data_IF_279343484775
#
_entry.id   IF_279343484775
#
_cell.length_a   1.000
_cell.length_b   1.000
_cell.length_c   1.000
_cell.angle_alpha   90.00
_cell.angle_beta   90.00
_cell.angle_gamma   90.00
#
_symmetry.space_group_name_H-M   'P 1'
#
loop_
_entity.id
_entity.type
_entity.pdbx_description
1 polymer ?
#
# COMPACT_ATOMS: atom_id res chain seq x y z
N UNK A 1 33.40 -2.63 20.32
CA UNK A 1 33.89 -1.29 20.96
C UNK A 1 33.53 -0.21 20.25
N UNK A 2 33.17 0.59 19.68
CA UNK A 2 32.86 1.34 18.68
C UNK A 2 33.22 2.72 19.38
N UNK A 3 34.23 3.17 18.11
CA UNK A 3 34.89 4.44 18.22
C UNK A 3 34.17 5.42 17.68
N UNK A 4 34.04 6.22 18.22
CA UNK A 4 33.15 7.63 18.15
C UNK A 4 34.08 8.45 17.28
N UNK A 5 34.06 8.37 15.99
CA UNK A 5 34.75 9.30 15.28
C UNK A 5 33.94 10.81 15.49
N UNK A 6 34.78 11.67 15.96
CA UNK A 6 34.57 12.93 16.08
C UNK A 6 34.40 13.60 14.59
N UNK A 7 33.27 14.28 14.38
CA UNK A 7 32.84 15.26 13.22
C UNK A 7 33.89 16.21 13.59
N UNK A 8 34.72 16.13 11.89
CA UNK A 8 34.91 17.66 11.39
C UNK A 8 33.80 18.24 11.11
N UNK A 9 33.34 19.29 11.78
CA UNK A 9 32.23 20.31 11.12
C UNK A 9 32.43 21.34 9.90
N UNK A 10 31.47 20.68 9.19
CA UNK A 10 30.87 21.08 7.97
C UNK A 10 30.72 22.09 8.24
N UNK A 11 30.87 23.66 7.84
CA UNK A 11 29.65 24.88 8.31
C UNK A 11 28.30 24.80 7.32
N UNK A 12 27.21 24.68 8.06
CA UNK A 12 25.99 25.71 7.53
C UNK A 12 26.14 26.21 6.58
N UNK A 13 26.10 25.67 5.29
CA UNK A 13 25.58 26.77 3.93
C UNK A 13 23.91 26.88 3.80
N UNK A 14 23.34 27.56 4.48
CA UNK A 14 22.39 28.30 4.59
C UNK A 14 22.17 29.25 3.09
N UNK A 15 22.02 28.69 1.88
CA UNK A 15 21.56 29.36 0.82
C UNK A 15 20.62 28.80 -0.27
N UNK A 16 19.06 29.75 -0.40
CA UNK A 16 18.55 29.32 -1.27
C UNK A 16 19.43 29.93 -2.90
N UNK A 17 19.30 28.96 -3.99
CA UNK A 17 19.86 29.39 -4.88
C UNK A 17 18.97 30.63 -5.49
N UNK A 18 19.74 31.47 -6.30
CA UNK A 18 18.31 32.58 -6.74
C UNK A 18 18.19 32.28 -8.32
N UNK A 19 17.20 32.36 -8.72
CA UNK A 19 16.46 32.45 -10.16
C UNK A 19 17.30 33.23 -10.92
N UNK A 20 18.04 32.56 -12.08
CA UNK A 20 18.59 33.15 -13.34
C UNK A 20 17.55 32.58 -14.59
N UNK A 21 17.80 33.63 -15.07
CA UNK A 21 16.55 33.74 -16.74
C UNK A 21 17.12 33.28 -17.83
N UNK A 22 15.62 32.74 -18.65
CA UNK A 22 15.90 32.23 -19.70
C UNK A 22 17.00 33.41 -20.51
N UNK A 23 17.78 32.84 -21.58
CA UNK A 23 17.68 33.78 -22.53
C UNK A 23 18.13 32.69 -23.69
N UNK A 24 17.26 32.70 -24.83
CA UNK A 24 16.83 32.21 -26.29
C UNK A 24 17.83 32.39 -26.99
N UNK A 25 18.46 31.61 -28.29
CA UNK A 25 18.57 31.77 -29.28
C UNK A 25 20.00 31.05 -29.33
N UNK A 26 20.62 30.07 -30.66
CA UNK A 26 20.44 29.81 -31.97
C UNK A 26 21.68 29.05 -32.60
N UNK A 27 21.54 28.23 -33.67
CA UNK A 27 21.10 28.45 -34.73
C UNK A 27 21.23 26.51 -35.13
N UNK A 28 20.79 26.02 -36.80
CA UNK A 28 20.92 25.28 -36.93
C UNK A 28 22.19 25.01 -38.28
N UNK A 29 22.69 23.92 -38.10
CA UNK A 29 24.07 23.62 -39.08
C UNK A 29 23.92 22.53 -39.82
N UNK A 30 23.88 23.06 -41.01
CA UNK A 30 23.57 21.68 -42.03
C UNK A 30 25.40 21.17 -42.69
N UNK A 31 25.44 20.20 -43.43
CA UNK A 31 26.41 19.94 -44.44
C UNK A 31 27.25 18.49 -43.65
N UNK A 32 27.66 18.18 -44.47
CA UNK A 32 27.38 16.98 -45.84
C UNK A 32 28.52 16.64 -46.05
N UNK A 33 28.45 15.68 -46.92
CA UNK A 33 30.15 14.92 -47.75
C UNK A 33 30.60 13.50 -47.11
N UNK A 34 29.78 12.46 -48.12
CA UNK A 34 30.60 11.72 -48.62
C UNK A 34 31.94 11.17 -48.57
N UNK A 35 32.73 10.47 -48.41
CA UNK A 35 33.86 10.27 -49.02
C UNK A 35 34.15 8.28 -48.62
N UNK A 36 33.84 7.74 -49.99
CA UNK A 36 34.30 6.51 -50.50
C UNK A 36 36.16 6.53 -49.81
N UNK A 37 36.93 5.65 -49.53
CA UNK A 37 38.05 5.13 -50.24
C UNK A 37 38.89 4.09 -49.16
N UNK A 38 38.87 2.79 -49.55
CA UNK A 38 39.92 1.70 -49.30
C UNK A 38 41.03 1.59 -48.67
N UNK A 39 40.94 0.43 -48.36
CA UNK A 39 41.49 -0.55 -47.58
C UNK A 39 43.28 -0.01 -47.19
N UNK A 40 43.85 0.29 -46.07
CA UNK A 40 44.64 0.13 -45.59
C UNK A 40 45.17 -1.15 -44.19
N UNK A 41 45.45 -2.26 -45.16
CA UNK A 41 46.20 -3.22 -44.29
C UNK A 41 47.53 -2.77 -43.05
N UNK A 42 47.01 -2.70 -41.77
CA UNK A 42 47.78 -2.95 -40.49
C UNK A 42 47.66 -3.92 -39.82
N UNK A 43 48.03 -4.41 -39.67
CA UNK A 43 48.18 -5.75 -38.81
C UNK A 43 48.85 -5.25 -37.52
N UNK A 44 48.32 -4.82 -36.42
CA UNK A 44 49.14 -4.45 -35.08
C UNK A 44 48.14 -5.23 -34.11
N UNK A 45 48.26 -6.25 -33.73
CA UNK A 45 48.24 -6.74 -32.38
C UNK A 45 49.62 -7.02 -31.87
N UNK A 46 49.36 -6.90 -30.52
CA UNK A 46 49.09 -6.78 -28.92
C UNK A 46 49.93 -6.34 -28.83
N UNK A 47 49.12 -5.46 -27.49
CA UNK A 47 49.35 -4.85 -25.89
C UNK A 47 47.91 -4.52 -25.10
N UNK A 48 47.55 -5.69 -24.75
CA UNK A 48 47.22 -5.40 -23.31
C UNK A 48 48.02 -4.92 -22.60
N UNK A 49 47.64 -3.51 -21.81
CA UNK A 49 48.56 -3.18 -20.94
C UNK A 49 48.40 -4.42 -19.80
N UNK A 50 50.04 -5.18 -19.71
CA UNK A 50 49.99 -6.01 -18.61
C UNK A 50 50.03 -5.11 -17.35
N UNK A 51 48.68 -5.07 -16.62
CA UNK A 51 48.93 -4.57 -15.02
C UNK A 51 50.24 -5.64 -14.55
N UNK A 52 51.10 -4.87 -14.58
CA UNK A 52 52.51 -5.35 -14.33
C UNK A 52 52.34 -5.45 -13.08
N UNK A 53 52.74 -6.35 -12.25
CA UNK A 53 52.51 -6.86 -10.94
C UNK A 53 53.94 -6.27 -10.37
N UNK A 54 53.74 -4.86 -10.41
CA UNK A 54 55.50 -4.41 -9.31
C UNK A 54 55.00 -5.28 -8.60
N UNK A 55 56.04 -6.43 -8.33
CA UNK A 55 56.28 -6.66 -7.11
C UNK A 55 57.19 -5.63 -6.42
N UNK A 56 56.03 -5.36 -5.33
CA UNK A 56 57.02 -4.78 -4.37
C UNK A 56 58.35 -5.17 -3.51
N UNK A 57 59.23 -4.76 -3.60
CA UNK A 57 60.00 -5.44 -3.18
C UNK A 57 60.03 -5.98 -1.28
N UNK A 58 60.05 -7.21 -1.28
CA UNK A 58 59.77 -8.53 -0.07
C UNK A 58 60.15 -7.01 1.05
N UNK A 59 61.33 -6.59 1.17
CA UNK A 59 61.79 -5.88 2.08
C UNK A 59 60.49 -4.67 1.94
N UNK A 60 60.21 -3.75 1.20
CA UNK A 60 58.98 -2.88 1.55
C UNK A 60 57.77 -3.18 2.26
N UNK A 61 57.24 -4.26 1.74
CA UNK A 61 55.73 -4.93 2.62
C UNK A 61 56.60 -5.25 3.85
N UNK A 62 57.99 -5.90 4.13
CA UNK A 62 58.07 -5.85 5.63
C UNK A 62 58.62 -4.49 6.46
N UNK A 63 58.89 -3.58 5.35
CA UNK A 63 58.71 -2.19 6.82
C UNK A 63 57.77 -1.42 6.97
N UNK A 64 56.51 -2.29 5.83
CA UNK A 64 54.87 -1.61 5.66
C UNK A 64 54.33 -2.18 7.10
N UNK A 65 54.89 -3.54 7.32
CA UNK A 65 54.41 -4.36 8.38
C UNK A 65 54.75 -4.24 9.51
N UNK A 66 56.11 -3.86 9.42
CA UNK A 66 56.77 -3.67 10.64
C UNK A 66 55.93 -1.86 11.29
N UNK A 67 56.01 -1.31 10.19
CA UNK A 67 55.38 0.35 10.62
C UNK A 67 54.01 -0.01 11.23
N UNK A 68 53.04 -0.43 10.53
CA UNK A 68 51.59 -1.05 10.63
C UNK A 68 51.30 -1.40 12.20
N UNK A 69 52.26 -2.67 12.98
CA UNK A 69 52.13 -2.90 14.14
C UNK A 69 52.98 -2.23 15.30
N UNK A 70 53.53 -0.76 14.86
CA UNK A 70 53.83 0.24 15.46
C UNK A 70 52.84 1.10 15.82
N UNK A 71 52.15 1.17 14.84
CA UNK A 71 50.66 2.32 14.70
C UNK A 71 49.88 1.75 15.70
N UNK A 72 49.64 0.37 15.04
CA UNK A 72 48.55 -0.41 15.46
C UNK A 72 48.56 -0.28 17.62
N UNK A 73 49.71 -0.75 18.11
CA UNK A 73 50.07 -0.76 19.07
C UNK A 73 50.21 0.43 19.62
N UNK A 74 50.15 1.76 18.52
CA UNK A 74 50.34 3.30 19.62
C UNK A 74 48.55 3.67 19.65
N UNK A 75 47.45 3.00 18.89
CA UNK A 75 45.74 2.77 19.09
C UNK A 75 45.38 2.11 19.94
N UNK A 76 46.55 1.33 20.32
CA UNK A 76 45.68 0.01 21.35
C UNK A 76 44.73 -1.08 20.88
N UNK A 77 44.98 -1.39 19.49
CA UNK A 77 44.50 -2.35 18.47
C UNK A 77 45.30 -3.66 18.31
N UNK A 78 45.16 -4.48 17.92
CA UNK A 78 45.72 -6.07 17.41
C UNK A 78 46.56 -6.19 16.18
N UNK A 79 48.30 -6.36 16.78
CA UNK A 79 49.07 -5.91 16.20
C UNK A 79 49.29 -6.34 14.77
N UNK A 80 48.65 -7.49 14.75
CA UNK A 80 48.78 -7.98 13.21
C UNK A 80 47.31 -7.67 12.22
N UNK A 81 46.32 -6.82 12.35
CA UNK A 81 45.25 -6.96 12.11
C UNK A 81 45.31 -6.26 11.00
N UNK A 82 46.72 -5.54 10.94
CA UNK A 82 46.81 -4.87 9.32
C UNK A 82 47.96 -5.57 8.12
N UNK A 83 48.46 -6.77 9.13
CA UNK A 83 49.44 -7.55 8.14
C UNK A 83 48.92 -7.98 6.72
N UNK A 84 47.95 -8.49 6.26
CA UNK A 84 47.11 -8.66 4.77
C UNK A 84 47.19 -7.45 4.30
N UNK A 85 46.83 -6.53 4.55
CA UNK A 85 46.86 -4.66 4.12
C UNK A 85 48.26 -3.97 3.57
N UNK A 86 49.01 -5.00 4.10
CA UNK A 86 50.65 -4.37 4.01
C UNK A 86 51.48 -5.43 3.16
N UNK A 87 51.13 -6.45 3.30
CA UNK A 87 51.61 -7.27 1.80
C UNK A 87 50.84 -6.59 0.47
N UNK A 88 49.98 -6.07 0.55
CA UNK A 88 49.48 -5.57 -0.73
C UNK A 88 50.08 -4.30 -1.45
N UNK A 89 50.22 -4.38 -2.83
CA UNK A 89 50.73 -2.85 -3.56
C UNK A 89 50.25 -1.60 -3.01
N UNK A 90 50.81 -0.64 -3.52
CA UNK A 90 50.22 0.70 -3.31
C UNK A 90 49.04 1.24 -3.69
N UNK A 91 48.63 0.62 -5.38
CA UNK A 91 47.47 0.75 -5.16
C UNK A 91 46.24 -0.31 -4.85
N UNK A 92 46.82 -0.88 -4.25
CA UNK A 92 45.88 -2.44 -3.65
C UNK A 92 45.69 -1.92 -2.23
N UNK A 93 46.29 -0.94 -1.62
CA UNK A 93 46.00 -0.14 -0.59
C UNK A 93 45.27 0.25 -0.20
N UNK A 94 45.12 1.27 -1.93
CA UNK A 94 43.86 2.46 -2.40
C UNK A 94 42.92 1.84 -2.60
N UNK A 95 42.88 0.94 -3.36
CA UNK A 95 41.54 0.32 -3.81
C UNK A 95 40.87 -0.83 -2.64
N UNK A 96 41.49 -1.06 -1.52
CA UNK A 96 40.95 -1.31 -0.45
C UNK A 96 40.74 -0.25 0.34
N UNK A 97 41.45 0.78 0.58
CA UNK A 97 40.84 1.61 1.74
C UNK A 97 39.72 2.30 0.33
N UNK A 98 39.64 2.43 -0.44
CA UNK A 98 38.37 3.18 -0.92
C UNK A 98 37.04 2.38 -1.44
N UNK A 99 37.32 1.16 -0.75
CA UNK A 99 36.45 -0.02 -1.73
C UNK A 99 35.61 0.03 0.44
N UNK A 100 36.72 -0.07 1.35
CA UNK A 100 35.92 0.40 2.76
C UNK A 100 35.07 1.75 3.16
N UNK A 101 35.74 2.68 2.44
CA UNK A 101 35.20 4.00 2.84
C UNK A 101 33.94 4.17 2.06
N UNK A 102 33.32 3.58 0.61
CA UNK A 102 32.31 3.63 -0.19
C UNK A 102 31.57 2.19 1.10
N UNK A 103 31.92 1.09 1.43
CA UNK A 103 31.35 0.20 2.58
C UNK A 103 30.62 1.16 3.83
N UNK A 104 31.61 2.00 4.53
CA UNK A 104 31.14 2.40 5.67
C UNK A 104 30.13 3.51 5.36
N UNK A 105 30.23 4.25 3.83
CA UNK A 105 28.82 5.61 3.64
C UNK A 105 27.85 4.77 3.28
N UNK A 106 27.89 3.52 3.29
CA UNK A 106 26.80 2.78 2.67
C UNK A 106 25.61 2.23 3.90
N UNK A 107 26.66 1.79 5.03
CA UNK A 107 26.16 1.25 6.22
C UNK A 107 26.03 2.95 7.26
N UNK A 108 26.70 3.82 7.12
CA UNK A 108 25.88 5.10 7.41
C UNK A 108 24.93 5.31 7.15
N UNK A 109 24.44 5.62 5.82
CA UNK A 109 23.06 6.04 4.96
C UNK A 109 21.94 4.44 5.20
N UNK A 110 22.31 3.37 5.04
CA UNK A 110 21.59 2.48 5.63
C UNK A 110 21.06 3.19 7.09
N UNK A 111 22.19 3.13 8.32
CA UNK A 111 21.72 3.38 9.59
C UNK A 111 21.14 4.63 9.88
N UNK A 112 21.56 6.07 9.15
CA UNK A 112 20.11 6.88 9.02
C UNK A 112 19.12 6.97 8.59
N UNK A 113 18.46 5.99 7.30
CA UNK A 113 17.46 5.75 6.30
C UNK A 113 16.27 4.47 7.56
N UNK A 114 17.45 4.06 8.21
CA UNK A 114 16.44 2.92 9.41
C UNK A 114 16.14 3.76 10.98
N UNK A 115 17.15 5.22 10.71
CA UNK A 115 16.63 5.93 12.27
C UNK A 115 15.31 6.50 11.48
N UNK A 116 15.19 7.46 10.54
CA UNK A 116 14.16 7.92 9.63
C UNK A 116 12.91 6.82 10.01
N UNK A 117 13.08 5.57 9.35
CA UNK A 117 12.17 4.63 9.52
C UNK A 117 11.54 4.31 10.45
N UNK A 118 12.22 4.67 12.11
CA UNK A 118 11.63 4.22 13.16
C UNK A 118 11.56 5.87 14.22
N UNK A 119 11.48 6.86 13.07
CA UNK A 119 11.49 8.28 13.94
C UNK A 119 9.41 8.43 14.04
N UNK A 120 9.26 8.62 15.13
CA UNK A 120 7.80 9.06 15.48
C UNK A 120 7.04 10.20 14.63
N UNK A 121 7.70 10.95 14.01
CA UNK A 121 7.28 12.09 13.29
C UNK A 121 7.06 11.92 11.86
N UNK A 122 8.06 11.00 11.40
CA UNK A 122 8.17 10.00 9.95
C UNK A 122 6.71 9.12 10.06
N UNK A 123 6.89 8.34 11.26
CA UNK A 123 5.39 7.24 11.40
C UNK A 123 3.75 7.81 11.08
N UNK A 124 4.61 9.41 12.39
CA UNK A 124 2.76 10.25 11.92
C UNK A 124 2.67 10.85 10.79
N UNK A 125 3.17 10.61 9.68
CA UNK A 125 2.95 11.72 8.29
C UNK A 125 2.94 10.42 7.23
N UNK A 126 3.65 9.18 7.90
CA UNK A 126 3.30 8.20 6.27
C UNK A 126 1.95 7.36 6.78
N UNK A 127 1.44 7.44 8.39
CA UNK A 127 0.08 7.09 8.74
C UNK A 127 -1.19 7.80 8.34
N UNK A 128 -0.87 9.29 7.89
CA UNK A 128 -1.78 10.00 7.43
C UNK A 128 -1.50 10.19 6.35
N UNK A 129 -0.68 9.48 5.18
CA UNK A 129 -0.91 9.13 4.26
C UNK A 129 -1.19 7.85 3.51
N UNK A 130 -1.03 7.24 4.20
CA UNK A 130 -1.63 6.22 4.36
C UNK A 130 -3.05 5.43 4.52
N UNK A 131 -3.76 6.34 5.42
CA UNK A 131 -5.39 6.76 6.04
C UNK A 131 -5.93 7.46 4.72
N UNK A 132 -5.08 8.63 4.02
CA UNK A 132 -5.41 9.51 2.95
C UNK A 132 -5.72 8.35 1.03
N UNK A 133 -5.15 7.81 1.33
CA UNK A 133 -4.57 6.21 0.57
C UNK A 133 -6.19 5.20 0.55
N UNK A 134 -6.31 5.26 1.56
CA UNK A 134 -7.16 3.91 1.97
C UNK A 134 -8.73 4.89 1.54
N UNK A 135 -8.62 6.20 2.18
CA UNK A 135 -9.94 7.15 1.86
C UNK A 135 -9.71 7.57 0.28
N UNK A 136 -9.21 7.29 -0.56
CA UNK A 136 -9.07 7.32 -2.01
C UNK A 136 -10.23 7.46 -2.87
N UNK A 137 -10.94 8.16 -3.31
CA UNK A 137 -12.05 8.03 -4.02
C UNK A 137 -12.08 6.64 -5.11
N UNK A 138 -10.85 7.17 -5.71
CA UNK A 138 -10.08 6.80 -6.91
C UNK A 138 -9.76 5.10 -6.39
N UNK A 139 -9.88 4.36 -4.70
CA UNK A 139 -9.61 3.12 -4.46
C UNK A 139 -10.42 2.21 -4.88
N UNK A 140 -9.49 1.19 -5.64
CA UNK A 140 -10.10 0.27 -6.19
C UNK A 140 -10.67 -1.00 -5.31
N UNK A 141 -9.40 -1.54 -4.80
CA UNK A 141 -9.48 -2.99 -3.80
C UNK A 141 -8.67 -1.81 -2.13
N UNK A 142 -9.49 -2.70 -0.95
CA UNK A 142 -9.15 -1.97 0.17
C UNK A 142 -8.30 -3.32 0.63
N UNK A 143 -8.70 -5.07 0.34
CA UNK A 143 -8.04 -6.02 0.44
C UNK A 143 -6.27 -6.16 -0.14
N UNK A 144 -6.59 -6.69 -0.77
CA UNK A 144 -6.15 -7.27 -2.20
C UNK A 144 -4.97 -5.98 -2.63
N UNK A 145 -3.52 -5.95 -2.73
CA UNK A 145 -3.03 -5.42 -4.11
C UNK A 145 -2.39 -4.17 -3.58
N UNK A 146 -3.35 -3.60 -2.76
CA UNK A 146 -3.38 -1.90 -2.52
C UNK A 146 -1.49 -1.79 -1.55
N UNK A 147 -1.14 -2.57 -0.88
CA UNK A 147 0.22 -2.68 -0.07
C UNK A 147 1.35 -2.46 -1.43
N UNK A 148 1.33 -3.18 -2.38
CA UNK A 148 1.68 -3.11 -3.80
C UNK A 148 1.72 -1.89 -4.16
N UNK A 149 0.50 -1.63 -4.68
CA UNK A 149 0.28 -0.18 -5.16
C UNK A 149 0.53 1.14 -4.56
N UNK A 150 0.40 0.92 -2.98
CA UNK A 150 0.98 1.83 -2.22
C UNK A 150 2.75 2.25 -2.41
N UNK A 151 3.54 0.70 -2.10
CA UNK A 151 5.09 0.49 -2.33
C UNK A 151 5.41 1.27 -3.87
N UNK A 152 4.79 1.07 -5.18
CA UNK A 152 4.47 1.23 -6.38
C UNK A 152 4.66 2.79 -6.39
N UNK A 153 3.89 3.30 -5.84
CA UNK A 153 3.51 5.09 -5.62
C UNK A 153 4.96 5.59 -4.91
N UNK A 154 5.39 5.00 -3.72
CA UNK A 154 6.62 5.28 -3.06
C UNK A 154 7.85 5.20 -3.86
N UNK A 155 7.85 4.49 -4.77
CA UNK A 155 9.00 4.17 -5.80
C UNK A 155 9.22 5.01 -7.11
N UNK A 156 8.19 5.60 -7.28
CA UNK A 156 7.99 6.27 -8.49
C UNK A 156 7.62 7.29 -7.97
N UNK A 157 7.29 8.37 -6.75
CA UNK A 157 7.02 9.25 -6.34
C UNK A 157 6.91 9.55 -4.70
N UNK A 158 8.24 9.16 -4.19
CA UNK A 158 9.08 9.20 -3.08
C UNK A 158 8.75 10.55 -2.38
N UNK A 159 8.79 12.06 -2.63
CA UNK A 159 7.99 12.92 -2.41
C UNK A 159 7.08 13.40 -1.79
N UNK A 160 5.56 12.29 -2.35
CA UNK A 160 4.33 12.29 -1.50
C UNK A 160 4.53 11.54 -0.37
N UNK A 161 5.29 10.63 -0.13
CA UNK A 161 5.35 10.04 1.32
C UNK A 161 6.55 10.23 2.02
N UNK A 162 7.36 11.69 1.68
CA UNK A 162 8.45 11.86 2.16
C UNK A 162 9.35 10.76 2.67
N UNK A 163 9.51 9.91 1.78
CA UNK A 163 10.33 8.64 1.77
C UNK A 163 11.90 9.42 1.07
N UNK A 164 12.94 8.56 1.50
CA UNK A 164 14.54 8.92 1.13
C UNK A 164 13.99 8.13 -0.69
N UNK A 165 14.74 8.55 -1.29
CA UNK A 165 14.78 7.59 -2.74
C UNK A 165 15.79 6.35 -2.62
N UNK A 166 16.65 6.38 -1.83
CA UNK A 166 17.62 5.80 -1.21
C UNK A 166 17.39 4.30 -0.90
N UNK A 167 15.79 3.96 0.06
CA UNK A 167 14.94 3.03 0.32
C UNK A 167 15.43 1.87 -1.05
N UNK A 168 14.84 2.14 -1.99
CA UNK A 168 14.90 1.30 -3.28
C UNK A 168 16.42 0.59 -3.50
N UNK A 169 17.64 0.87 -2.74
CA UNK A 169 18.44 0.37 -3.01
C UNK A 169 19.00 -0.35 -1.94
N UNK A 170 18.02 -0.63 -0.69
CA UNK A 170 18.39 -0.99 0.52
C UNK A 170 17.41 -2.23 0.58
N UNK A 171 17.53 -3.76 0.29
CA UNK A 171 16.39 -4.80 0.10
C UNK A 171 15.95 -5.08 1.90
N UNK A 172 16.67 -4.78 2.81
CA UNK A 172 16.56 -5.32 3.85
C UNK A 172 15.64 -3.41 4.56
N UNK A 173 15.89 -2.62 4.03
CA UNK A 173 15.31 -1.44 4.55
C UNK A 173 14.02 -1.10 4.02
N UNK A 174 13.90 -1.98 2.42
CA UNK A 174 12.46 -2.18 1.61
C UNK A 174 11.71 -2.96 2.11
N UNK A 175 12.15 -4.07 2.69
CA UNK A 175 11.45 -5.06 3.52
C UNK A 175 10.49 -4.24 4.79
N UNK A 176 11.86 -3.68 5.32
CA UNK A 176 11.32 -3.28 7.02
C UNK A 176 10.22 -2.39 6.84
N UNK A 177 10.26 -1.28 5.38
CA UNK A 177 9.18 -0.26 5.15
C UNK A 177 7.74 -0.80 4.65
N UNK A 178 7.75 -1.90 3.75
CA UNK A 178 6.89 -2.78 3.25
C UNK A 178 5.99 -3.24 4.47
N UNK A 179 6.61 -4.05 5.33
CA UNK A 179 5.93 -4.51 6.53
C UNK A 179 5.50 -3.05 7.32
N UNK A 180 5.58 -2.20 7.61
CA UNK A 180 5.29 -0.93 8.03
C UNK A 180 4.18 -0.32 7.78
N UNK A 181 4.32 -0.49 6.27
CA UNK A 181 2.92 0.00 5.23
C UNK A 181 1.93 -1.08 5.50
N UNK A 182 2.16 -2.11 5.63
CA UNK A 182 0.89 -3.04 5.96
C UNK A 182 0.66 -2.99 6.93
N UNK A 183 1.33 -2.94 8.23
CA UNK A 183 0.62 -2.96 9.65
C UNK A 183 0.04 -1.60 9.82
N UNK A 184 0.24 -0.71 9.59
CA UNK A 184 -0.16 0.92 9.40
C UNK A 184 -1.73 0.58 8.24
N UNK A 185 -1.35 0.30 7.36
CA UNK A 185 -2.75 -0.49 6.43
C UNK A 185 -3.82 -0.99 7.68
N UNK A 186 -3.56 -2.97 8.18
CA UNK A 186 -4.18 -3.19 8.91
C UNK A 186 -4.95 -2.18 9.67
N UNK A 187 -3.86 -1.68 10.61
CA UNK A 187 -4.66 -0.46 11.42
C UNK A 187 -5.53 0.37 11.52
N UNK A 188 -5.17 1.12 10.32
CA UNK A 188 -6.28 2.08 9.58
C UNK A 188 -7.48 1.06 9.04
N UNK A 189 -7.58 0.14 8.31
CA UNK A 189 -8.65 -0.80 8.17
C UNK A 189 -9.53 -0.57 9.29
N UNK A 190 -9.04 -1.37 10.07
CA UNK A 190 -9.95 -2.09 11.26
C UNK A 190 -9.76 -0.70 12.37
N UNK A 191 -9.60 0.92 12.07
CA UNK A 191 -10.28 1.74 13.00
C UNK A 191 -11.26 2.46 11.84
N UNK A 192 -11.16 1.85 10.77
CA UNK A 192 -12.44 2.56 9.62
C UNK A 192 -13.49 1.98 9.95
N UNK A 193 -13.30 0.43 10.10
CA UNK A 193 -14.32 -0.66 9.91
C UNK A 193 -15.14 -0.27 11.73
N UNK A 194 -14.22 -0.03 12.98
CA UNK A 194 -14.88 0.31 14.10
C UNK A 194 -15.43 1.85 14.42
N UNK A 195 -15.36 2.58 13.48
CA UNK A 195 -15.82 4.22 13.53
C UNK A 195 -17.03 3.82 12.69
N UNK A 196 -17.53 3.19 11.05
CA UNK A 196 -18.43 2.99 10.82
C UNK A 196 -19.47 1.74 11.52
N UNK A 197 -18.93 0.85 12.36
CA UNK A 197 -20.01 0.40 13.24
C UNK A 197 -20.52 1.23 14.29
N UNK A 198 -19.27 1.94 14.81
CA UNK A 198 -20.19 3.27 15.54
C UNK A 198 -20.69 3.89 15.22
N UNK A 199 -20.68 4.58 14.10
CA UNK A 199 -21.71 5.72 13.34
C UNK A 199 -23.22 5.16 12.79
N UNK A 200 -23.19 3.23 12.48
CA UNK A 200 -24.54 2.60 12.61
C UNK A 200 -25.27 2.89 14.02
N UNK A 201 -24.20 2.58 14.97
CA UNK A 201 -24.71 2.33 15.97
C UNK A 201 -25.31 3.34 16.84
N UNK A 202 -24.96 4.91 16.69
CA UNK A 202 -25.31 6.03 17.51
C UNK A 202 -25.87 6.76 16.47
N UNK A 203 -26.60 6.79 15.31
CA UNK A 203 -27.31 6.67 14.51
C UNK A 203 -26.33 8.29 14.03
N UNK A 204 -25.02 8.27 14.08
CA UNK A 204 -24.53 9.43 13.51
C UNK A 204 -24.33 9.61 11.86
N UNK A 205 -24.48 10.86 11.74
CA UNK A 205 -24.34 11.49 10.43
C UNK A 205 -23.00 11.24 9.18
N UNK A 206 -22.73 10.91 7.76
CA UNK A 206 -21.89 10.69 7.34
C UNK A 206 -20.41 12.03 7.84
N UNK A 207 -20.68 12.76 7.66
CA UNK A 207 -19.41 14.21 7.39
C UNK A 207 -19.30 13.76 9.73
N UNK A 208 -20.09 13.34 10.07
CA UNK A 208 -19.57 13.09 11.77
C UNK A 208 -19.03 11.64 11.78
N UNK A 209 -19.15 10.83 11.24
CA UNK A 209 -18.49 9.58 11.12
C UNK A 209 -17.20 9.83 10.36
N UNK A 210 -16.92 10.48 9.46
CA UNK A 210 -15.70 10.46 8.34
C UNK A 210 -14.94 11.54 9.11
N UNK A 211 -15.40 12.66 9.78
CA UNK A 211 -14.19 12.85 11.14
C UNK A 211 -14.05 12.19 12.29
N UNK A 212 -14.61 11.25 12.34
CA UNK A 212 -14.51 10.71 13.90
C UNK A 212 -12.77 9.53 12.99
N UNK A 213 -12.94 9.23 11.78
CA UNK A 213 -12.15 8.55 10.99
C UNK A 213 -11.14 9.76 11.03
N UNK A 214 -10.91 10.83 10.32
CA UNK A 214 -9.94 11.36 10.59
C UNK A 214 -9.63 12.18 11.29
N UNK A 215 -10.12 12.27 12.87
CA UNK A 215 -9.61 13.17 13.65
C UNK A 215 -8.21 13.62 14.19
N UNK A 216 -7.59 12.51 14.11
CA UNK A 216 -5.82 12.28 14.49
C UNK A 216 -5.46 12.70 13.42
N UNK A 217 -5.92 12.89 12.34
CA UNK A 217 -4.46 12.90 10.89
C UNK A 217 -5.48 14.48 10.54
N UNK A 218 -4.95 15.82 11.33
CA UNK A 218 -5.43 17.01 11.17
C UNK A 218 -4.83 17.44 9.62
N UNK A 219 -4.49 16.56 8.98
CA UNK A 219 -3.56 17.08 7.55
C UNK A 219 -4.22 16.92 6.34
N UNK A 220 -5.34 15.44 6.53
CA UNK A 220 -6.57 15.23 5.93
C UNK A 220 -7.46 16.14 5.42
N UNK A 221 -8.15 16.90 4.84
CA UNK A 221 -9.00 17.82 4.20
C UNK A 221 -10.11 16.66 3.62
N UNK A 222 -11.21 16.78 4.55
CA UNK A 222 -12.25 16.06 3.95
C UNK A 222 -12.82 16.57 2.47
N UNK A 223 -13.35 16.20 1.33
CA UNK A 223 -14.33 16.56 0.56
C UNK A 223 -15.19 15.76 -0.04
N UNK A 224 -15.86 16.27 -1.03
CA UNK A 224 -17.78 15.31 -1.52
C UNK A 224 -17.61 13.53 -1.50
N UNK A 225 -16.07 13.57 -2.45
CA UNK A 225 -16.07 12.11 -2.79
C UNK A 225 -15.53 11.56 -1.65
N UNK A 226 -15.03 11.77 -0.81
CA UNK A 226 -14.78 11.21 0.39
C UNK A 226 -16.00 10.95 1.26
N UNK A 227 -16.73 11.97 1.56
CA UNK A 227 -17.99 11.74 1.74
C UNK A 227 -18.75 9.91 0.97
N UNK A 228 -18.66 10.37 -0.18
CA UNK A 228 -19.80 9.43 -0.43
C UNK A 228 -18.99 8.01 -0.38
N UNK A 229 -17.59 8.03 -0.40
CA UNK A 229 -16.80 6.88 -0.29
C UNK A 229 -16.84 6.44 1.23
N UNK A 230 -17.39 6.90 2.01
CA UNK A 230 -17.52 6.57 3.63
C UNK A 230 -19.08 5.89 3.56
N UNK A 231 -19.82 6.98 2.96
CA UNK A 231 -21.38 6.46 2.30
C UNK A 231 -21.73 4.96 2.40
N UNK A 232 -20.96 4.72 1.34
CA UNK A 232 -20.64 3.39 0.38
C UNK A 232 -20.40 2.38 1.38
N UNK A 233 -19.03 2.67 1.97
CA UNK A 233 -18.37 1.99 3.26
C UNK A 233 -19.13 1.28 4.38
N UNK A 234 -20.48 2.30 4.82
CA UNK A 234 -21.44 2.16 5.48
C UNK A 234 -22.27 1.43 5.00
N UNK A 235 -22.91 1.46 3.73
CA UNK A 235 -23.78 0.48 3.02
C UNK A 235 -23.21 -0.78 2.97
N UNK A 236 -22.13 -1.05 2.41
CA UNK A 236 -21.58 -2.46 2.32
C UNK A 236 -21.08 -2.78 3.75
N UNK A 237 -21.40 -2.22 4.89
CA UNK A 237 -21.08 -2.71 6.23
C UNK A 237 -22.43 -3.16 6.48
N UNK A 238 -23.81 -2.34 6.58
CA UNK A 238 -24.82 -2.98 6.72
C UNK A 238 -25.45 -4.16 5.98
N UNK A 239 -25.10 -4.29 4.62
CA UNK A 239 -25.11 -5.49 3.96
C UNK A 239 -24.56 -7.07 4.04
N UNK A 240 -22.95 -6.72 4.37
CA UNK A 240 -22.05 -7.32 5.19
C UNK A 240 -23.14 -8.00 6.36
N UNK A 241 -23.42 -7.03 7.69
CA UNK A 241 -23.68 -8.00 9.19
C UNK A 241 -25.11 -8.27 8.77
N UNK A 242 -25.78 -8.26 7.60
CA UNK A 242 -27.62 -8.66 6.92
C UNK A 242 -26.93 -10.42 6.50
N UNK A 243 -25.96 -10.21 5.78
CA UNK A 243 -25.83 -11.76 5.34
C UNK A 243 -25.47 -12.75 6.65
N UNK A 244 -25.35 -12.56 8.16
CA UNK A 244 -24.95 -13.45 8.84
C UNK A 244 -26.18 -13.96 9.46
N UNK A 245 -26.91 -12.73 9.33
CA UNK A 245 -28.65 -12.75 10.11
C UNK A 245 -29.64 -13.68 8.79
N UNK A 246 -29.40 -13.69 7.85
CA UNK A 246 -29.19 -14.68 6.92
C UNK A 246 -29.25 -15.85 7.12
N UNK A 247 -27.61 -16.42 7.24
CA UNK A 247 -27.24 -17.74 7.91
C UNK A 247 -27.81 -17.98 8.89
N UNK A 248 -28.17 -17.35 9.91
CA UNK A 248 -28.96 -17.96 10.94
C UNK A 248 -29.98 -18.34 11.03
N UNK A 249 -30.68 -17.99 10.20
CA UNK A 249 -32.56 -17.75 10.00
C UNK A 249 -31.98 -19.07 9.00
N UNK A 250 -31.61 -19.31 7.98
CA UNK A 250 -31.49 -20.50 7.20
C UNK A 250 -31.17 -21.37 7.66
N UNK A 251 -30.33 -21.50 8.97
CA UNK A 251 -29.98 -22.86 9.80
C UNK A 251 -30.70 -23.11 10.46
N UNK A 252 -31.68 -22.05 11.24
CA UNK A 252 -32.82 -22.40 12.59
C UNK A 252 -33.78 -22.97 11.72
N UNK A 253 -34.59 -22.76 10.25
CA UNK A 253 -35.08 -23.02 9.58
C UNK A 253 -34.95 -24.96 8.90
N UNK A 254 -34.03 -25.07 8.83
CA UNK A 254 -33.13 -26.58 8.31
C UNK A 254 -33.37 -27.42 9.74
N UNK A 255 -33.09 -26.60 10.67
CA UNK A 255 -33.27 -27.35 12.12
C UNK A 255 -34.90 -27.68 12.73
N UNK A 256 -35.62 -26.87 12.42
CA UNK A 256 -37.41 -27.19 12.21
C UNK A 256 -37.52 -28.09 11.06
N UNK A 257 -37.18 -28.19 9.84
CA UNK A 257 -37.14 -29.22 8.75
C UNK A 257 -36.76 -30.66 9.40
N UNK A 258 -35.42 -30.85 10.16
CA UNK A 258 -35.59 -31.79 10.38
C UNK A 258 -35.72 -32.44 11.85
N UNK A 259 -36.16 -31.91 12.47
CA UNK A 259 -37.19 -32.01 13.90
C UNK A 259 -38.55 -32.55 13.41
N UNK A 260 -39.03 -32.30 12.36
CA UNK A 260 -40.30 -32.28 11.33
C UNK A 260 -40.55 -33.55 11.00
N UNK A 261 -38.84 -34.03 10.49
CA UNK A 261 -39.44 -35.85 9.66
C UNK A 261 -39.49 -36.55 10.66
N UNK A 262 -39.43 -36.52 12.34
CA UNK A 262 -39.20 -37.29 13.06
C UNK A 262 -40.57 -37.75 13.73
N UNK A 263 -41.52 -36.97 13.16
CA UNK A 263 -42.98 -36.79 14.10
C UNK A 263 -43.93 -37.44 12.35
N UNK A 264 -43.85 -37.42 11.50
CA UNK A 264 -44.74 -38.13 10.28
C UNK A 264 -44.82 -39.64 10.38
N UNK A 265 -45.59 -40.09 11.67
CA UNK A 265 -46.28 -41.14 11.53
C UNK A 265 -47.47 -41.59 12.32
N UNK A 266 -48.80 -40.42 12.01
CA UNK A 266 -49.90 -40.63 11.99
C UNK A 266 -50.66 -39.39 10.95
N UNK A 267 -51.57 -40.02 10.15
CA UNK A 267 -52.49 -39.77 9.37
C UNK A 267 -53.66 -39.70 10.66
N UNK A 268 -54.56 -38.70 9.66
CA UNK A 268 -55.76 -38.80 9.50
C UNK A 268 -56.61 -37.82 8.43
N UNK A 269 -56.74 -38.32 7.27
CA UNK A 269 -57.64 -37.34 6.23
C UNK A 269 -58.64 -36.66 6.69
N UNK A 270 -59.14 -35.21 6.15
CA UNK A 270 -59.95 -35.06 5.61
C UNK A 270 -60.19 -33.38 4.75
N UNK A 271 -61.27 -34.15 3.71
CA UNK A 271 -61.51 -33.02 2.59
C UNK A 271 -62.10 -31.87 2.72
N UNK A 272 -62.21 -30.80 1.75
CA UNK A 272 -62.85 -29.95 1.22
C UNK A 272 -62.23 -28.29 0.93
N UNK A 273 -61.47 -27.96 -0.26
CA UNK A 273 -62.79 -27.48 -0.71
C UNK A 273 -62.93 -25.37 -0.72
N UNK A 274 -62.91 -24.89 -1.94
CA UNK A 274 -63.44 -23.97 -2.70
C UNK A 274 -62.58 -22.15 -2.75
N UNK A 275 -62.36 -22.09 -3.89
CA UNK A 275 -62.50 -20.85 -4.42
C UNK A 275 -62.71 -19.53 -3.77
N UNK A 276 -61.83 -18.29 -4.07
CA UNK A 276 -62.56 -17.33 -4.38
C UNK A 276 -61.27 -16.04 -5.10
N UNK A 277 -61.42 -15.36 -5.77
CA UNK A 277 -61.10 -14.73 -6.86
C UNK A 277 -60.67 -12.89 -6.04
N UNK A 278 -59.93 -12.22 -6.53
CA UNK A 278 -59.75 -10.52 -5.76
C UNK A 278 -58.49 -10.06 -6.46
N UNK A 279 -58.82 -9.38 -7.55
CA UNK A 279 -58.12 -8.58 -8.50
C UNK A 279 -58.25 -7.52 -7.19
N UNK A 280 -56.64 -6.71 -7.38
CA UNK A 280 -56.31 -5.66 -6.78
C UNK A 280 -54.97 -5.22 -7.64
N UNK A 281 -55.35 -3.64 -8.37
CA UNK A 281 -54.58 -3.25 -8.82
C UNK A 281 -53.84 -1.67 -8.31
N UNK A 282 -52.90 -2.07 -7.90
CA UNK A 282 -52.32 -0.52 -7.05
C UNK A 282 -50.51 -0.65 -7.80
N UNK A 283 -50.37 0.67 -8.44
CA UNK A 283 -48.85 1.07 -9.13
C UNK A 283 -47.67 0.73 -8.25
N UNK A 284 -46.79 -0.06 -8.53
CA UNK A 284 -45.94 0.25 -7.73
C UNK A 284 -44.39 0.88 -8.54
N UNK A 285 -43.88 1.65 -7.89
CA UNK A 285 -42.97 2.58 -8.65
C UNK A 285 -41.50 1.10 -8.59
N UNK A 286 -40.91 1.67 -9.57
CA UNK A 286 -39.94 0.44 -10.25
C UNK A 286 -38.62 -0.14 -8.78
N UNK A 287 -38.85 -1.37 -9.16
CA UNK A 287 -38.08 -2.39 -8.35
C UNK A 287 -36.62 -2.33 -8.46
N UNK A 288 -36.11 -1.84 -7.60
CA UNK A 288 -34.64 -1.76 -7.42
C UNK A 288 -34.38 -3.02 -7.52
N UNK A 289 -33.33 -3.60 -9.00
CA UNK A 289 -33.26 -4.75 -9.30
C UNK A 289 -31.94 -5.39 -8.16
N UNK A 290 -32.51 -5.91 -7.40
CA UNK A 290 -31.83 -7.01 -6.88
C UNK A 290 -31.29 -8.39 -7.63
N UNK A 291 -30.27 -8.24 -8.54
CA UNK A 291 -29.83 -9.17 -9.15
C UNK A 291 -29.06 -9.83 -8.64
N UNK A 292 -29.60 -11.44 -8.73
CA UNK A 292 -28.81 -12.04 -7.81
C UNK A 292 -27.69 -12.62 -7.55
N UNK A 293 -26.48 -12.25 -7.23
CA UNK A 293 -25.30 -12.35 -6.94
C UNK A 293 -24.56 -14.02 -7.57
N UNK A 294 -24.88 -14.74 -7.99
CA UNK A 294 -24.62 -16.10 -8.11
C UNK A 294 -23.87 -17.05 -8.84
N UNK A 295 -23.81 -15.80 -10.36
CA UNK A 295 -23.14 -16.18 -11.42
C UNK A 295 -21.61 -15.53 -11.70
N UNK A 296 -20.57 -15.90 -11.06
CA UNK A 296 -18.91 -16.22 -12.09
C UNK A 296 -17.84 -15.43 -11.15
N UNK A 297 -16.90 -15.88 -11.10
CA UNK A 297 -15.50 -16.17 -11.53
C UNK A 297 -14.33 -16.93 -10.37
N UNK A 298 -13.36 -17.37 -11.04
CA UNK A 298 -12.71 -18.27 -10.97
C UNK A 298 -11.15 -17.07 -11.16
N UNK A 299 -10.19 -17.81 -10.37
CA UNK A 299 -8.79 -17.36 -10.20
C UNK A 299 -7.85 -16.13 -9.84
N UNK A 300 -7.48 -15.99 -8.52
CA UNK A 300 -6.27 -15.76 -8.78
C UNK A 300 -5.55 -15.65 -7.06
N UNK A 301 -5.05 -16.04 -6.74
CA UNK A 301 -4.88 -16.42 -5.57
C UNK A 301 -2.89 -16.78 -5.06
N UNK A 302 -2.03 -15.64 -4.91
CA UNK A 302 -0.93 -15.89 -4.05
C UNK A 302 -0.09 -15.59 -3.27
N UNK A 303 0.15 -16.82 -2.37
CA UNK A 303 0.34 -16.68 -0.78
C UNK A 303 1.50 -15.84 -0.62
N UNK A 304 1.98 -14.99 -0.36
CA UNK A 304 2.69 -14.92 0.76
C UNK A 304 2.99 -14.94 2.23
N UNK A 305 3.76 -15.66 2.68
CA UNK A 305 3.91 -16.26 4.03
C UNK A 305 5.03 -15.46 4.34
N UNK A 306 4.97 -14.73 5.49
CA UNK A 306 6.11 -14.41 6.48
C UNK A 306 5.54 -14.52 8.09
N UNK A 307 6.61 -15.50 8.40
CA UNK A 307 6.75 -15.53 9.83
C UNK A 307 7.70 -15.05 10.53
N UNK A 308 7.23 -14.19 11.39
CA UNK A 308 8.40 -13.49 12.33
C UNK A 308 7.58 -13.95 13.96
N UNK A 309 8.46 -14.27 14.49
CA UNK A 309 7.90 -14.28 16.16
C UNK A 309 9.04 -13.03 16.93
N UNK A 310 8.59 -12.29 17.68
CA UNK A 310 9.55 -11.58 18.51
C UNK A 310 8.28 -10.83 19.40
N UNK A 311 8.96 -11.14 20.87
CA UNK A 311 8.03 -10.41 21.74
C UNK A 311 8.17 -9.27 22.57
N UNK A 312 7.06 -8.86 22.97
CA UNK A 312 7.31 -7.91 24.59
C UNK A 312 7.00 -6.42 24.42
N UNK A 313 5.71 -6.14 25.30
CA UNK A 313 5.55 -5.19 26.11
C UNK A 313 4.29 -4.15 25.58
N UNK A 314 3.39 -3.77 26.25
CA UNK A 314 2.47 -2.99 26.32
C UNK A 314 1.16 -2.58 26.01
N UNK A 315 0.21 -3.29 27.62
CA UNK A 315 -1.12 -3.00 27.51
C UNK A 315 -1.89 -2.03 26.68
N UNK A 316 -2.68 -2.54 25.75
CA UNK A 316 -4.41 -1.85 25.46
C UNK A 316 -4.99 -3.14 25.04
N UNK A 317 -5.94 -3.11 25.47
CA UNK A 317 -7.36 -4.04 25.21
C UNK A 317 -7.58 -3.81 23.61
N UNK A 318 -6.49 -5.07 23.19
CA UNK A 318 -6.94 -5.55 21.48
C UNK A 318 -7.54 -6.47 21.53
N UNK A 319 -8.73 -6.49 20.86
CA UNK A 319 -9.45 -7.78 20.64
C UNK A 319 -8.77 -8.35 18.97
N UNK A 320 -8.22 -9.70 19.28
CA UNK A 320 -7.59 -10.58 18.79
C UNK A 320 -7.98 -10.72 17.22
N UNK A 321 -7.69 -9.88 16.65
CA UNK A 321 -8.03 -10.40 14.77
C UNK A 321 -7.18 -10.79 14.43
N UNK A 322 -7.71 -12.68 14.23
CA UNK A 322 -6.51 -13.26 13.43
C UNK A 322 -6.69 -12.93 12.18
N UNK A 323 -5.66 -12.74 11.40
CA UNK A 323 -5.26 -12.32 9.73
C UNK A 323 -5.46 -13.62 8.96
N UNK A 324 -5.57 -14.68 9.39
CA UNK A 324 -5.50 -15.56 8.37
C UNK A 324 -6.18 -16.77 8.16
N UNK A 325 -7.80 -16.38 8.18
CA UNK A 325 -8.98 -17.11 7.42
C UNK A 325 -8.61 -17.31 6.23
N UNK A 326 -7.95 -17.43 5.19
CA UNK A 326 -8.21 -17.99 4.17
C UNK A 326 -9.64 -19.07 3.80
N UNK A 327 -10.66 -18.52 2.96
CA UNK A 327 -11.92 -19.55 2.47
C UNK A 327 -11.17 -20.91 2.26
N UNK A 328 -11.47 -22.04 2.29
CA UNK A 328 -11.38 -23.31 2.11
C UNK A 328 -12.58 -23.39 0.52
N UNK A 329 -11.80 -23.75 -0.27
CA UNK A 329 -12.28 -23.94 -1.63
C UNK A 329 -13.47 -25.21 -1.39
N UNK A 330 -14.44 -25.29 -1.26
CA UNK A 330 -15.86 -25.70 -1.66
C UNK A 330 -16.69 -25.77 -3.21
N UNK A 331 -16.95 -27.17 -3.45
CA UNK A 331 -17.77 -27.23 -4.91
C UNK A 331 -18.76 -25.71 -5.39
N UNK A 332 -18.45 -26.01 -6.85
CA UNK A 332 -18.97 -25.05 -7.66
C UNK A 332 -20.40 -24.34 -7.74
N UNK A 333 -21.06 -24.35 -7.09
CA UNK A 333 -22.44 -23.49 -6.95
C UNK A 333 -22.78 -23.01 -5.91
N UNK A 334 -21.82 -23.22 -4.54
CA UNK A 334 -22.04 -22.82 -3.42
C UNK A 334 -21.62 -20.71 -3.16
N UNK A 335 -23.18 -20.14 -2.79
CA UNK A 335 -22.60 -18.76 -2.62
C UNK A 335 -21.21 -19.01 -1.81
N UNK A 336 -20.29 -17.84 -2.14
CA UNK A 336 -19.20 -17.07 -1.43
C UNK A 336 -19.48 -16.86 0.44
N UNK A 337 -19.16 -17.62 1.00
CA UNK A 337 -19.65 -17.69 2.94
C UNK A 337 -18.43 -16.49 3.22
N UNK A 338 -18.93 -14.98 3.23
CA UNK A 338 -17.94 -14.11 3.90
C UNK A 338 -17.84 -14.64 5.30
N UNK A 339 -16.54 -14.29 5.78
CA UNK A 339 -16.28 -15.04 7.73
C UNK A 339 -16.58 -13.44 8.22
N UNK A 340 -17.04 -13.57 9.49
CA UNK A 340 -16.62 -12.08 10.04
C UNK A 340 -15.27 -10.83 9.68
N UNK A 341 -14.43 -11.98 9.79
CA UNK A 341 -13.29 -10.85 9.24
C UNK A 341 -12.94 -10.86 7.50
N UNK A 342 -13.64 -11.20 6.61
CA UNK A 342 -13.51 -11.04 5.17
C UNK A 342 -14.59 -9.79 5.05
N UNK A 343 -14.52 -8.65 5.67
CA UNK A 343 -15.46 -7.54 4.92
C UNK A 343 -14.73 -6.68 4.28
N UNK A 344 -13.23 -7.04 4.14
CA UNK A 344 -12.78 -5.90 3.11
C UNK A 344 -12.88 -6.74 2.11
N UNK A 345 -12.69 -7.79 1.73
CA UNK A 345 -12.85 -8.54 0.57
C UNK A 345 -14.29 -8.71 0.05
N UNK A 346 -15.33 -8.56 0.91
CA UNK A 346 -16.62 -8.28 0.58
C UNK A 346 -16.53 -6.65 -0.21
N UNK A 347 -16.06 -5.63 0.65
CA UNK A 347 -15.68 -4.29 0.01
C UNK A 347 -15.50 -4.50 -1.15
N UNK A 348 -14.11 -5.04 -1.61
CA UNK A 348 -13.56 -5.75 -2.89
C UNK A 348 -14.22 -5.82 -4.48
N UNK A 349 -14.82 -7.39 -3.47
CA UNK A 349 -16.25 -8.01 -4.44
C UNK A 349 -17.30 -7.06 -4.94
N UNK A 350 -17.92 -6.12 -4.00
CA UNK A 350 -18.87 -5.47 -4.57
C UNK A 350 -18.25 -4.04 -5.53
N UNK A 351 -16.53 -3.40 -5.41
CA UNK A 351 -16.46 -2.77 -5.66
C UNK A 351 -15.84 -3.31 -6.96
N UNK A 352 -15.82 -4.64 -7.49
CA UNK A 352 -15.57 -4.95 -8.78
C UNK A 352 -16.40 -5.12 -9.35
N UNK A 353 -17.71 -5.76 -8.72
CA UNK A 353 -18.79 -5.60 -9.90
C UNK A 353 -19.26 -4.28 -10.08
N UNK A 354 -19.40 -3.75 -9.07
CA UNK A 354 -20.19 -1.65 -9.57
C UNK A 354 -18.98 -1.53 -10.77
N UNK A 355 -17.61 -1.97 -11.28
CA UNK A 355 -16.75 -1.46 -12.07
C UNK A 355 -17.28 -2.10 -13.10
N UNK A 356 -17.85 -3.47 -12.97
CA UNK A 356 -17.96 -4.23 -14.42
C UNK A 356 -19.30 -3.45 -14.75
N UNK A 357 -19.76 -3.20 -14.21
CA UNK A 357 -21.45 -2.63 -13.90
C UNK A 357 -21.10 -1.52 -15.37
N UNK A 358 -20.58 -0.87 -14.45
CA UNK A 358 -20.23 0.88 -14.84
C UNK A 358 -19.31 0.73 -16.85
N UNK A 359 -18.78 -0.40 -17.02
CA UNK A 359 -17.67 -0.63 -17.95
C UNK A 359 -19.08 -1.32 -18.80
N UNK A 360 -20.08 -2.05 -18.22
CA UNK A 360 -20.74 -2.41 -19.73
C UNK A 360 -21.71 -1.53 -19.87
N UNK A 361 -22.14 -0.24 -19.27
CA UNK A 361 -23.12 0.51 -19.44
C UNK A 361 -22.33 1.63 -20.09
N UNK A 362 -20.93 1.94 -19.97
CA UNK A 362 -19.86 2.78 -20.87
C UNK A 362 -19.89 2.24 -22.09
N UNK A 363 -19.99 1.18 -22.73
CA UNK A 363 -19.66 0.59 -23.82
C UNK A 363 -18.01 1.01 -24.29
N UNK A 364 -17.37 1.15 -23.83
CA UNK A 364 -16.10 1.82 -24.07
C UNK A 364 -15.86 2.65 -23.67
N UNK A 365 -16.79 3.62 -23.56
CA UNK A 365 -16.63 5.86 -23.19
C UNK A 365 -15.73 5.81 -21.36
N UNK A 366 -14.19 6.30 -21.73
CA UNK A 366 -13.86 6.34 -20.49
C UNK A 366 -14.96 7.28 -19.24
N UNK A 367 -15.04 8.31 -20.34
CA UNK A 367 -15.68 9.73 -19.61
C UNK A 367 -17.24 9.31 -19.11
N UNK A 368 -17.64 8.37 -19.93
CA UNK A 368 -19.07 7.67 -19.61
C UNK A 368 -18.83 6.68 -18.18
N UNK A 369 -17.69 6.16 -18.32
CA UNK A 369 -17.77 4.92 -17.46
C UNK A 369 -17.79 6.05 -16.20
N UNK A 370 -16.62 6.83 -15.55
CA UNK A 370 -16.39 7.96 -14.71
C UNK A 370 -17.56 8.02 -13.94
N UNK A 371 -18.64 8.75 -15.19
CA UNK A 371 -20.08 9.24 -14.98
C UNK A 371 -21.10 8.70 -14.41
N UNK A 372 -20.72 7.58 -14.36
CA UNK A 372 -21.65 6.24 -14.10
C UNK A 372 -20.91 5.92 -12.46
N UNK A 373 -20.12 5.87 -12.43
CA UNK A 373 -19.84 5.83 -10.87
C UNK A 373 -19.97 6.47 -10.35
N UNK A 374 -19.69 8.21 -10.33
CA UNK A 374 -19.67 9.57 -9.58
C UNK A 374 -21.39 9.53 -9.46
N UNK A 375 -22.21 9.30 -10.48
CA UNK A 375 -23.86 8.86 -10.19
C UNK A 375 -24.03 7.63 -9.22
N UNK A 376 -23.33 6.77 -9.21
CA UNK A 376 -23.47 5.42 -8.16
C UNK A 376 -23.25 5.88 -6.82
N UNK A 377 -21.91 6.59 -6.44
CA UNK A 377 -21.32 6.82 -5.33
C UNK A 377 -22.30 8.56 -5.01
N UNK A 378 -22.97 9.27 -5.56
CA UNK A 378 -24.20 10.12 -4.96
C UNK A 378 -24.80 9.36 -5.24
N UNK A 379 -26.14 8.85 -5.81
CA UNK A 379 -27.05 8.33 -5.33
C UNK A 379 -26.58 7.73 -3.90
N UNK A 380 -25.59 6.55 -3.86
CA UNK A 380 -25.74 6.01 -2.42
C UNK A 380 -25.36 7.11 -1.15
N UNK A 381 -24.85 8.39 -1.54
CA UNK A 381 -24.68 9.18 -0.35
C UNK A 381 -25.71 9.66 -0.02
N UNK A 382 -26.60 9.96 -1.43
CA UNK A 382 -28.35 10.64 -1.32
C UNK A 382 -29.23 9.82 -0.12
N UNK A 383 -28.78 8.26 -0.33
CA UNK A 383 -29.84 7.37 0.53
C UNK A 383 -29.28 7.61 1.60
N UNK A 384 -27.79 7.51 2.52
CA UNK A 384 -27.18 7.58 3.62
C UNK A 384 -27.65 9.18 4.46
N UNK A 385 -27.75 9.86 3.30
CA UNK A 385 -28.56 11.09 4.29
C UNK A 385 -30.06 11.34 4.19
N UNK A 386 -30.59 10.47 3.48
CA UNK A 386 -32.08 9.67 3.60
C UNK A 386 -31.80 9.47 5.03
N UNK A 387 -31.63 8.02 5.24
CA UNK A 387 -31.15 7.45 6.64
C UNK A 387 -30.55 7.80 7.72
N UNK A 388 -29.24 8.60 7.14
CA UNK A 388 -28.84 9.34 8.57
C UNK A 388 -28.61 10.80 7.95
N UNK A 389 -29.91 11.42 8.48
CA UNK A 389 -29.92 13.11 8.42
C UNK A 389 -28.49 13.73 8.44
N UNK A 390 -27.79 14.93 8.21
CA UNK A 390 -26.81 15.50 8.59
C UNK A 390 -27.34 16.45 9.68
N UNK A 391 -26.42 16.66 10.42
CA UNK A 391 -27.06 17.89 11.15
C UNK A 391 -26.60 18.88 11.20
N UNK A 392 -25.84 19.56 11.39
CA UNK A 392 -24.78 20.88 11.18
C UNK A 392 -23.50 20.36 9.90
N UNK A 393 -24.14 20.83 8.67
CA UNK A 393 -23.08 20.24 7.80
C UNK A 393 -21.96 20.76 8.04
N UNK A 394 -20.86 19.92 8.21
CA UNK A 394 -19.62 20.35 8.38
C UNK A 394 -18.65 20.85 7.15
N UNK A 395 -18.06 22.30 7.53
CA UNK A 395 -17.67 23.19 6.30
C UNK A 395 -15.88 22.26 5.43
N UNK A 396 -16.85 21.87 4.50
CA UNK A 396 -15.65 20.85 3.70
C UNK A 396 -14.45 22.00 3.21
N UNK A 397 -13.09 21.69 3.14
CA UNK A 397 -11.94 22.22 3.12
C UNK A 397 -12.40 22.65 1.39
N UNK A 398 -11.72 23.70 0.36
CA UNK A 398 -11.74 24.22 -0.70
C UNK A 398 -10.29 23.25 -1.73
N UNK A 399 -9.68 23.27 -0.49
CA UNK A 399 -8.36 23.36 -0.87
C UNK A 399 -7.39 21.95 -0.18
N UNK A 400 -7.39 21.24 -1.16
CA UNK A 400 -6.84 19.40 -0.60
C UNK A 400 -5.43 20.46 -0.57
N UNK A 401 -4.42 19.75 0.06
CA UNK A 401 -3.00 19.16 0.53
C UNK A 401 -2.42 19.16 -1.00
N UNK A 402 -1.50 19.42 -1.48
CA UNK A 402 -1.19 18.87 -2.88
C UNK A 402 -0.54 17.57 -2.79
N UNK A 403 0.09 16.88 -1.47
CA UNK A 403 0.38 15.30 -1.53
C UNK A 403 -1.07 14.64 -1.26
N UNK A 404 -1.66 15.35 -1.39
CA UNK A 404 -3.37 14.20 -0.83
C UNK A 404 -3.90 14.22 -2.01
N UNK A 405 -3.90 15.53 -3.18
CA UNK A 405 -4.64 15.28 -4.65
C UNK A 405 -3.61 14.76 -5.14
N UNK A 406 -1.77 14.63 -5.05
CA UNK A 406 -1.36 13.37 -5.64
C UNK A 406 -1.75 11.98 -5.56
N UNK A 407 -1.75 11.77 -4.65
CA UNK A 407 -2.34 10.30 -3.67
C UNK A 407 -3.64 9.96 -4.43
N UNK A 408 -4.37 10.83 -4.74
CA UNK A 408 -5.84 10.62 -5.13
C UNK A 408 -5.66 10.52 -7.00
N UNK A 409 -4.84 11.17 -7.23
CA UNK A 409 -4.74 11.21 -9.04
C UNK A 409 -3.93 10.10 -9.61
N UNK A 410 -2.95 9.45 -8.69
CA UNK A 410 -1.96 8.54 -8.62
C UNK A 410 -2.45 7.27 -8.34
N UNK A 411 -2.86 6.92 -7.17
CA UNK A 411 -4.02 6.08 -6.86
C UNK A 411 -4.74 5.40 -7.73
N UNK A 412 -4.96 5.49 -8.95
CA UNK A 412 -5.76 5.26 -9.46
C UNK A 412 -5.44 3.37 -10.80
N UNK A 413 -6.20 2.24 -10.05
CA UNK A 413 -6.72 1.49 -10.65
C UNK A 413 -7.73 1.52 -11.73
N UNK A 414 -6.94 1.29 -12.95
CA UNK A 414 -7.69 0.99 -13.67
C UNK A 414 -7.91 -0.46 -14.06
#
# INVERSE_FOLDING_TARGET
MLLSFKQFGRPAVSGSPPAHPLIAASPPSSEGLDSSGAPGNERVHPRSPSFDVEMSSNRDQKRRANLAGSILRGVGLEEDALDEFALLSTEGMMMTIMAHILLLEAEKLQGELQRQLNDADFTAKLSARILAAIMSPNLSAYGNGIVEEILHLVRTEPQIFEVDSAYGEHPRLCKLFTEKVAALMIKHRSKLRTHLLTSISKHLSVDVALLLAIKRVKSIQPTMAHLSRFAFLRKALIMFNGLGKQTALTIACEDHTRQASVHEDRVPSNSASAAADGVFSGSQPPPCTQRSLSERRSAHSVADTTSGEGPDGGNADIVDVNANDVPAVQDESDGVVYSHSAFWAFVDDMLAELREDCRSRAQGDLAKYQQNLDEFFNETLQADFQMYPPGKLIRMGKVCAAWQVAIQDKLVWL
#
